data_IF_164792469575
#
_entry.id   IF_164792469575
#
_cell.length_a   1.000
_cell.length_b   1.000
_cell.length_c   1.000
_cell.angle_alpha   90.00
_cell.angle_beta   90.00
_cell.angle_gamma   90.00
#
_symmetry.space_group_name_H-M   'P 1'
#
loop_
_entity.id
_entity.type
_entity.pdbx_description
1 polymer ?
#
# COMPACT_ATOMS: atom_id res chain seq x y z
N UNK A 1 14.07 -1.75 24.93
CA UNK A 1 13.41 -2.81 25.13
C UNK A 1 13.09 -3.84 23.70
N UNK A 2 13.99 -5.17 24.01
CA UNK A 2 14.38 -6.01 22.90
C UNK A 2 13.71 -6.87 23.29
N UNK A 3 12.55 -7.36 22.03
CA UNK A 3 11.62 -8.22 21.93
C UNK A 3 12.22 -9.62 22.16
N UNK A 4 12.20 -10.59 22.92
CA UNK A 4 12.63 -11.62 23.10
C UNK A 4 11.60 -12.53 22.46
N UNK A 5 11.86 -13.69 21.39
CA UNK A 5 10.97 -14.46 20.75
C UNK A 5 10.36 -15.12 22.10
N UNK A 6 9.75 -15.23 22.18
CA UNK A 6 8.90 -16.81 22.38
C UNK A 6 7.75 -17.00 22.09
N UNK A 7 7.60 -18.12 20.84
CA UNK A 7 7.41 -18.46 20.02
C UNK A 7 6.31 -17.79 19.27
N UNK A 8 5.97 -17.36 18.55
CA UNK A 8 4.86 -16.59 17.41
C UNK A 8 4.62 -17.75 16.42
N UNK A 9 3.91 -19.42 16.86
CA UNK A 9 3.96 -20.18 16.10
C UNK A 9 2.86 -20.03 14.87
N UNK A 10 2.09 -19.35 14.97
CA UNK A 10 0.68 -19.23 14.25
C UNK A 10 1.15 -17.37 13.23
N UNK A 11 2.02 -16.93 14.39
CA UNK A 11 2.15 -15.18 12.92
C UNK A 11 3.51 -15.82 12.23
N UNK A 12 3.60 -16.59 12.33
CA UNK A 12 5.21 -17.83 11.42
C UNK A 12 4.64 -18.64 10.67
N UNK A 13 3.74 -19.42 10.79
CA UNK A 13 2.64 -19.73 9.89
C UNK A 13 1.95 -19.37 8.83
N UNK A 14 1.15 -17.59 9.24
CA UNK A 14 1.23 -16.25 8.47
C UNK A 14 2.22 -15.92 7.48
N UNK A 15 3.37 -16.38 8.33
CA UNK A 15 4.61 -15.60 7.31
C UNK A 15 5.10 -16.60 6.31
N UNK A 16 5.09 -17.80 6.59
CA UNK A 16 5.48 -19.08 5.79
C UNK A 16 4.23 -19.22 4.71
N UNK A 17 2.77 -18.69 5.06
CA UNK A 17 1.63 -18.93 3.72
C UNK A 17 2.16 -17.67 2.68
N UNK A 18 2.30 -16.41 3.51
CA UNK A 18 2.21 -15.20 2.60
C UNK A 18 3.70 -15.68 1.60
N UNK A 19 4.41 -15.90 1.79
CA UNK A 19 6.06 -16.16 1.53
C UNK A 19 5.75 -17.36 0.37
N UNK A 20 5.15 -17.58 0.13
CA UNK A 20 4.55 -18.93 -0.80
C UNK A 20 3.21 -18.76 -1.39
N UNK A 21 2.53 -17.84 -0.80
CA UNK A 21 1.47 -17.09 -1.99
C UNK A 21 2.72 -15.96 -3.06
N UNK A 22 3.79 -15.43 -2.34
CA UNK A 22 3.94 -14.41 -3.16
C UNK A 22 4.96 -15.27 -4.32
N UNK A 23 5.73 -16.33 -3.95
CA UNK A 23 6.36 -16.86 -4.90
C UNK A 23 5.55 -17.60 -5.76
N UNK A 24 4.41 -17.71 -5.49
CA UNK A 24 3.95 -18.67 -6.66
C UNK A 24 2.85 -17.67 -7.20
N UNK A 25 2.68 -16.64 -6.98
CA UNK A 25 1.77 -15.51 -7.64
C UNK A 25 2.23 -14.41 -8.20
N UNK A 26 3.42 -14.16 -7.29
CA UNK A 26 4.13 -12.43 -7.43
C UNK A 26 5.55 -12.81 -7.52
N UNK A 27 6.38 -13.76 -7.83
CA UNK A 27 7.71 -13.53 -8.25
C UNK A 27 8.85 -12.93 -8.94
N UNK A 28 7.82 -12.45 -10.42
CA UNK A 28 7.90 -12.15 -11.17
C UNK A 28 7.82 -10.46 -11.01
N UNK A 29 7.22 -9.68 -9.94
CA UNK A 29 6.98 -8.29 -9.49
C UNK A 29 7.65 -8.07 -8.03
N UNK A 30 7.44 -9.21 -7.35
CA UNK A 30 8.57 -8.87 -6.20
C UNK A 30 9.40 -10.07 -5.60
N UNK A 31 10.51 -9.24 -5.18
CA UNK A 31 11.86 -10.12 -5.06
C UNK A 31 11.97 -10.24 -3.84
N UNK A 32 11.56 -9.58 -2.44
CA UNK A 32 12.02 -10.35 -1.14
C UNK A 32 10.67 -9.52 -0.13
N UNK A 33 10.60 -9.81 1.01
CA UNK A 33 9.59 -9.77 1.65
C UNK A 33 10.62 -9.67 3.21
N UNK A 34 10.27 -8.50 3.50
CA UNK A 34 11.00 -8.02 4.51
C UNK A 34 10.61 -7.76 6.17
N UNK A 35 10.63 -8.84 7.08
CA UNK A 35 9.96 -8.84 7.78
C UNK A 35 10.28 -7.51 9.00
N UNK A 36 9.56 -7.27 10.26
CA UNK A 36 9.95 -6.46 10.89
C UNK A 36 9.44 -6.45 12.28
N UNK A 37 7.84 -7.19 12.46
CA UNK A 37 7.41 -7.25 13.44
C UNK A 37 5.99 -8.61 13.36
N UNK A 38 5.96 -9.24 14.45
CA UNK A 38 5.18 -10.39 14.38
C UNK A 38 4.67 -10.42 15.83
N UNK A 39 3.19 -10.54 15.52
CA UNK A 39 2.50 -10.44 16.75
C UNK A 39 1.34 -11.23 16.90
N UNK A 40 0.87 -11.94 17.95
CA UNK A 40 0.15 -12.51 18.43
C UNK A 40 -0.97 -11.88 19.33
N UNK A 41 -2.32 -12.20 19.49
CA UNK A 41 -3.49 -11.60 20.66
C UNK A 41 -4.11 -12.53 21.03
N UNK A 42 -4.07 -12.60 22.32
CA UNK A 42 -4.93 -13.75 22.78
C UNK A 42 -6.47 -13.66 22.37
N UNK A 43 -6.72 -12.29 21.99
CA UNK A 43 -8.03 -11.95 21.94
C UNK A 43 -8.81 -12.26 20.56
N UNK A 44 -9.52 -12.99 20.58
CA UNK A 44 -9.72 -13.45 19.06
C UNK A 44 -9.42 -14.51 17.88
N UNK A 45 -7.62 -14.72 18.57
CA UNK A 45 -6.80 -15.59 17.62
C UNK A 45 -6.39 -14.38 16.65
N UNK A 46 -5.97 -13.43 16.79
CA UNK A 46 -5.97 -12.38 16.25
C UNK A 46 -4.38 -11.99 15.95
N UNK A 47 -3.65 -12.73 14.67
CA UNK A 47 -2.39 -12.73 14.62
C UNK A 47 -2.03 -11.42 13.26
N UNK A 48 -0.79 -10.58 13.66
CA UNK A 48 -0.40 -9.76 12.46
C UNK A 48 0.64 -9.84 12.13
N UNK A 49 1.17 -9.04 11.24
CA UNK A 49 2.40 -9.42 10.46
C UNK A 49 2.69 -7.60 10.40
N UNK A 50 3.71 -6.90 10.70
CA UNK A 50 4.55 -6.33 9.74
C UNK A 50 5.46 -6.10 8.90
N UNK A 51 5.35 -6.07 7.78
CA UNK A 51 6.76 -5.66 6.48
C UNK A 51 6.76 -5.03 5.35
N UNK A 52 7.76 -5.43 4.45
CA UNK A 52 7.37 -4.84 3.29
C UNK A 52 7.90 -5.12 2.61
N UNK A 53 7.25 -5.22 0.59
CA UNK A 53 7.59 -5.83 -0.28
C UNK A 53 8.40 -5.60 -0.87
N UNK A 54 9.62 -5.89 -1.45
CA UNK A 54 10.69 -5.00 -1.95
C UNK A 54 10.42 -5.79 -3.55
N UNK A 55 10.09 -4.92 -4.35
CA UNK A 55 9.74 -5.17 -5.99
C UNK A 55 10.96 -5.00 -6.46
N UNK A 56 11.10 -6.21 -7.94
CA UNK A 56 12.15 -6.01 -8.91
C UNK A 56 12.42 -4.48 -8.98
N UNK A 57 11.61 -3.73 -9.69
CA UNK A 57 11.45 -1.96 -9.57
C UNK A 57 13.00 -1.14 -8.40
N UNK A 58 12.91 -1.76 -7.67
CA UNK A 58 13.92 -1.26 -6.62
C UNK A 58 12.84 -0.35 -5.65
N UNK A 59 11.70 -0.12 -5.82
CA UNK A 59 10.52 0.45 -4.77
C UNK A 59 10.47 -0.99 -3.65
N UNK A 60 9.95 -0.06 -3.19
CA UNK A 60 9.10 -1.46 -1.78
C UNK A 60 7.65 -0.45 -1.37
N UNK A 61 7.24 -1.50 -1.27
CA UNK A 61 5.55 -1.91 -0.13
C UNK A 61 5.36 -1.76 0.86
N UNK A 62 5.31 -0.79 1.90
CA UNK A 62 4.71 -1.39 2.96
C UNK A 62 3.47 -2.37 3.23
N UNK A 63 3.52 -3.26 4.25
CA UNK A 63 2.30 -4.28 4.12
C UNK A 63 2.25 -4.62 5.48
N UNK A 64 0.91 -4.78 5.68
CA UNK A 64 0.98 -4.93 6.80
C UNK A 64 -0.63 -5.97 7.03
N UNK A 65 -0.32 -6.87 7.42
CA UNK A 65 -1.48 -8.24 7.82
C UNK A 65 -2.15 -8.59 8.82
N UNK A 66 -3.22 -8.46 9.09
CA UNK A 66 -4.22 -9.18 10.37
C UNK A 66 -5.14 -10.08 9.55
N UNK A 67 -4.68 -11.52 10.43
CA UNK A 67 -5.74 -12.52 10.60
C UNK A 67 -6.39 -12.07 11.65
N UNK A 68 -7.80 -12.28 11.44
CA UNK A 68 -8.90 -12.64 13.01
C UNK A 68 -9.02 -13.73 12.81
N UNK A 69 -9.20 -15.09 13.42
CA UNK A 69 -9.89 -16.08 13.20
C UNK A 69 -9.61 -16.66 11.41
N UNK A 70 -10.54 -17.00 10.82
CA UNK A 70 -10.24 -17.09 9.31
C UNK A 70 -10.04 -16.21 8.45
N UNK A 71 -10.61 -15.05 8.62
CA UNK A 71 -10.06 -13.45 7.79
C UNK A 71 -8.75 -13.01 7.84
N UNK A 72 -8.10 -12.80 7.00
CA UNK A 72 -7.16 -12.23 6.81
C UNK A 72 -7.67 -11.25 5.68
N UNK A 73 -6.76 -9.66 6.26
CA UNK A 73 -6.88 -8.76 5.60
C UNK A 73 -5.26 -8.50 5.36
N UNK A 74 -5.05 -7.64 4.30
CA UNK A 74 -4.03 -6.88 3.50
C UNK A 74 -4.43 -5.71 3.48
N UNK A 75 -3.02 -4.67 3.93
CA UNK A 75 -2.64 -2.83 4.40
C UNK A 75 -1.67 -3.09 3.60
N UNK A 76 -1.60 -2.46 2.53
CA UNK A 76 -0.53 -2.28 1.33
C UNK A 76 0.01 -0.15 1.14
N UNK A 77 0.54 0.16 1.38
CA UNK A 77 0.84 1.46 1.39
C UNK A 77 2.41 1.35 0.40
N UNK A 78 2.43 2.68 -0.13
CA UNK A 78 3.28 3.09 -1.02
C UNK A 78 4.09 4.52 -0.62
N UNK A 79 4.82 4.65 0.24
CA UNK A 79 5.01 6.30 0.78
C UNK A 79 6.61 6.78 0.46
N UNK A 80 6.56 7.69 -0.10
CA UNK A 80 7.67 8.60 -0.57
C UNK A 80 7.19 10.03 -0.08
N UNK A 81 8.60 10.97 -0.77
CA UNK A 81 8.34 11.85 -1.48
C UNK A 81 9.28 12.74 -2.40
N UNK A 82 9.00 13.81 -3.21
CA UNK A 82 9.41 14.73 -3.94
C UNK A 82 10.04 15.77 -3.19
N UNK A 83 11.86 15.77 -3.14
CA UNK A 83 12.51 16.73 -2.92
C UNK A 83 12.28 17.92 -3.79
N UNK A 84 12.18 19.33 -3.22
CA UNK A 84 12.33 20.77 -3.77
C UNK A 84 11.07 20.55 -4.63
N UNK A 85 9.87 20.58 -3.96
CA UNK A 85 8.38 20.51 -4.35
C UNK A 85 8.15 20.71 -3.65
N UNK A 86 7.03 21.93 -4.09
CA UNK A 86 5.51 22.68 -3.40
C UNK A 86 4.65 21.86 -3.62
N UNK A 87 3.27 21.74 -2.23
CA UNK A 87 2.10 21.40 -3.21
C UNK A 87 1.24 22.26 -2.74
N UNK A 88 1.63 23.64 -2.32
CA UNK A 88 0.61 24.95 -2.37
C UNK A 88 -0.56 24.65 -1.71
N UNK A 89 -0.87 23.27 -0.40
CA UNK A 89 -1.62 23.43 0.46
C UNK A 89 -0.78 22.32 1.41
N UNK A 90 -1.34 22.32 2.96
CA UNK A 90 -0.71 21.68 3.67
C UNK A 90 -1.19 20.20 3.47
N UNK A 91 -2.31 19.76 2.87
CA UNK A 91 -2.94 18.26 2.36
C UNK A 91 -3.55 18.21 1.61
N UNK A 92 -3.78 17.03 0.71
CA UNK A 92 -5.15 16.60 -0.21
C UNK A 92 -5.09 15.34 -0.39
N UNK A 93 -6.15 14.74 -0.04
CA UNK A 93 -6.23 13.36 -0.10
C UNK A 93 -7.55 13.23 -1.19
N UNK A 94 -6.94 12.27 -1.95
CA UNK A 94 -7.96 11.62 -3.22
C UNK A 94 -8.37 10.17 -2.51
N UNK A 95 -9.72 9.90 -2.48
CA UNK A 95 -9.81 8.49 -1.98
C UNK A 95 -10.51 8.29 -3.36
N UNK A 96 -10.25 7.14 -3.51
CA UNK A 96 -10.60 6.52 -5.26
C UNK A 96 -12.12 5.15 -4.58
N UNK A 97 -11.72 4.56 -3.54
CA UNK A 97 -12.90 3.72 -2.99
C UNK A 97 -12.87 3.66 -1.34
N UNK A 98 -14.03 4.17 -0.87
CA UNK A 98 -13.84 4.36 0.28
C UNK A 98 -15.34 3.04 1.01
N UNK A 99 -14.97 2.39 2.13
CA UNK A 99 -15.62 1.68 2.97
C UNK A 99 -16.36 1.91 3.80
N UNK A 100 -16.90 3.49 3.92
CA UNK A 100 -17.83 4.21 4.62
C UNK A 100 -19.56 4.57 3.82
N UNK A 101 -18.65 4.32 2.69
CA UNK A 101 -19.92 5.13 1.76
C UNK A 101 -20.22 4.14 0.31
N UNK A 102 -19.55 3.32 -0.31
CA UNK A 102 -19.70 2.76 -1.55
C UNK A 102 -18.36 1.79 -1.42
N UNK A 103 -18.32 0.80 -1.38
CA UNK A 103 -17.18 0.01 -2.04
C UNK A 103 -16.94 -0.57 -2.92
N UNK A 104 -17.11 0.82 -4.59
CA UNK A 104 -17.58 0.81 -5.96
C UNK A 104 -16.50 1.88 -6.06
N UNK A 105 -16.28 1.94 -7.05
CA UNK A 105 -15.04 3.20 -7.32
C UNK A 105 -15.74 4.26 -7.60
N UNK A 106 -14.93 5.05 -6.77
CA UNK A 106 -16.06 6.96 -6.33
C UNK A 106 -14.00 7.97 -5.80
N UNK A 107 -14.56 9.28 -6.87
CA UNK A 107 -13.41 9.69 -6.64
C UNK A 107 -13.90 10.69 -5.51
N UNK A 108 -13.71 10.70 -4.09
CA UNK A 108 -13.80 11.65 -3.10
C UNK A 108 -12.38 12.59 -2.71
N UNK A 109 -12.09 13.69 -2.79
CA UNK A 109 -11.11 14.55 -2.55
C UNK A 109 -11.87 15.13 -0.86
N UNK A 110 -10.79 15.23 0.25
CA UNK A 110 -10.20 16.05 1.01
C UNK A 110 -9.23 17.05 1.36
N UNK A 111 -9.04 18.04 1.74
CA UNK A 111 -10.06 18.83 2.41
C UNK A 111 -11.30 19.00 0.81
N UNK A 112 -12.20 19.28 1.40
CA UNK A 112 -13.50 20.64 0.22
C UNK A 112 -12.68 21.34 -0.37
N UNK A 113 -11.54 22.29 0.25
CA UNK A 113 -11.45 22.75 -0.78
C UNK A 113 -9.79 22.89 -1.70
N UNK A 114 -9.86 21.86 -1.76
CA UNK A 114 -8.71 21.15 -2.17
C UNK A 114 -9.11 20.79 -3.32
N UNK A 115 -10.73 20.53 -4.02
CA UNK A 115 -11.26 20.53 -5.11
C UNK A 115 -10.94 20.66 -6.50
N UNK A 116 -10.78 21.92 -6.02
CA UNK A 116 -10.25 22.97 -7.41
C UNK A 116 -8.32 23.28 -7.90
N UNK A 117 -8.04 21.89 -6.93
CA UNK A 117 -6.26 22.29 -6.72
C UNK A 117 -5.80 21.71 -8.20
N UNK A 118 -4.60 21.60 -9.23
CA UNK A 118 -3.98 21.24 -9.85
C UNK A 118 -4.20 19.99 -9.94
N UNK A 119 -3.45 19.28 -9.34
CA UNK A 119 -3.46 18.11 -8.64
C UNK A 119 -4.24 17.17 -8.67
N UNK A 120 -5.68 17.30 -8.05
CA UNK A 120 -7.08 17.38 -8.53
C UNK A 120 -7.55 17.16 -9.80
N UNK A 121 -7.26 17.77 -10.37
CA UNK A 121 -7.83 18.18 -11.84
C UNK A 121 -6.93 17.00 -12.36
N UNK A 122 -5.54 17.53 -12.56
CA UNK A 122 -4.88 16.21 -13.23
C UNK A 122 -5.06 14.34 -12.75
N UNK A 123 -5.24 14.43 -11.70
CA UNK A 123 -5.81 12.92 -11.10
C UNK A 123 -7.16 12.61 -11.53
N UNK A 124 -8.21 13.41 -11.94
CA UNK A 124 -9.51 13.24 -12.61
C UNK A 124 -9.32 12.81 -14.10
N UNK A 125 -8.16 13.43 -14.92
CA UNK A 125 -7.57 13.32 -16.48
C UNK A 125 -7.32 11.91 -16.16
N UNK A 126 -6.57 11.29 -15.54
CA UNK A 126 -6.03 9.62 -15.61
C UNK A 126 -6.59 9.08 -14.36
N UNK A 127 -8.48 9.35 -14.27
CA UNK A 127 -9.38 8.32 -13.00
C UNK A 127 -9.53 6.89 -13.90
N UNK A 128 -9.78 7.11 -14.97
CA UNK A 128 -10.27 5.78 -15.80
C UNK A 128 -9.03 4.46 -16.01
N UNK A 129 -7.95 4.83 -16.09
CA UNK A 129 -6.72 3.93 -15.79
C UNK A 129 -6.40 3.06 -14.38
N UNK A 130 -6.44 4.10 -13.71
CA UNK A 130 -7.00 4.06 -12.14
C UNK A 130 -7.69 2.29 -11.99
N UNK A 131 -9.35 3.25 -12.60
CA UNK A 131 -10.41 2.51 -12.09
C UNK A 131 -10.35 1.01 -12.99
N UNK A 132 -9.88 1.31 -14.44
CA UNK A 132 -9.65 0.01 -14.94
C UNK A 132 -9.09 -1.48 -14.32
N UNK A 133 -7.60 -1.11 -13.65
CA UNK A 133 -6.87 -1.31 -12.61
C UNK A 133 -7.85 -2.32 -11.58
N UNK A 134 -8.76 -1.46 -10.87
CA UNK A 134 -9.71 -1.66 -9.67
C UNK A 134 -10.55 -2.49 -10.18
N UNK A 135 -11.09 -2.48 -11.35
CA UNK A 135 -12.31 -3.48 -12.11
C UNK A 135 -11.64 -4.60 -12.41
N UNK A 136 -10.68 -5.10 -12.97
CA UNK A 136 -9.88 -5.81 -13.16
C UNK A 136 -9.64 -6.62 -11.57
N UNK A 137 -9.10 -6.32 -10.46
CA UNK A 137 -9.50 -6.68 -9.10
C UNK A 137 -10.88 -6.86 -9.06
N UNK A 138 -12.00 -6.57 -9.38
CA UNK A 138 -13.24 -6.86 -8.87
C UNK A 138 -13.54 -8.36 -9.48
N UNK A 139 -12.83 -7.94 -11.14
CA UNK A 139 -13.35 -9.54 -11.73
C UNK A 139 -12.81 -10.51 -11.33
N UNK A 140 -11.62 -10.68 -10.81
CA UNK A 140 -10.46 -11.67 -10.56
C UNK A 140 -10.81 -11.97 -8.78
N UNK A 141 -11.55 -11.28 -7.72
CA UNK A 141 -11.48 -11.55 -6.58
C UNK A 141 -12.98 -11.23 -5.92
N UNK A 142 -13.76 -10.45 -6.73
CA UNK A 142 -14.84 -10.18 -6.45
C UNK A 142 -15.33 -8.68 -5.95
N UNK A 143 -16.54 -8.40 -5.74
CA UNK A 143 -17.10 -7.12 -5.33
C UNK A 143 -16.55 -6.58 -3.82
N UNK A 144 -16.34 -5.66 -3.15
CA UNK A 144 -15.99 -5.70 -2.34
C UNK A 144 -14.81 -5.79 -1.78
N UNK A 145 -13.87 -6.61 -2.58
CA UNK A 145 -12.96 -7.25 -1.88
C UNK A 145 -11.35 -5.63 -1.54
N UNK A 146 -11.23 -5.37 -2.78
CA UNK A 146 -10.88 -3.75 -2.34
C UNK A 146 -11.75 -2.75 -1.62
N UNK A 147 -11.62 -2.52 -0.14
CA UNK A 147 -12.45 -1.97 0.41
C UNK A 147 -12.01 -0.10 0.81
N UNK A 148 -10.88 0.00 0.99
CA UNK A 148 -10.30 0.91 0.81
C UNK A 148 -8.74 1.39 -0.83
N UNK A 149 -8.97 2.29 -1.29
CA UNK A 149 -7.72 2.82 -2.03
C UNK A 149 -7.73 4.18 -1.94
N UNK A 150 -6.75 5.08 -1.54
CA UNK A 150 -6.36 6.29 -1.25
C UNK A 150 -5.21 6.75 -1.91
N UNK A 151 -4.54 7.69 -1.86
CA UNK A 151 -3.45 8.95 -2.09
C UNK A 151 -3.54 9.98 -1.34
N UNK A 152 -2.56 9.98 -0.02
CA UNK A 152 -2.95 11.40 0.94
C UNK A 152 -1.89 11.95 0.04
N UNK A 153 -1.66 13.22 -0.02
CA UNK A 153 -0.48 14.05 -0.29
C UNK A 153 -0.38 15.32 0.91
N UNK A 154 0.96 15.36 1.35
CA UNK A 154 1.20 16.08 2.51
C UNK A 154 2.38 17.36 1.98
N UNK A 155 2.20 18.35 2.39
CA UNK A 155 4.03 19.14 2.44
C UNK A 155 4.48 19.80 3.85
N UNK A 156 5.95 19.26 3.64
CA UNK A 156 6.67 19.47 4.37
C UNK A 156 7.83 20.47 4.26
N UNK A 157 7.46 21.74 4.80
CA UNK A 157 7.79 23.14 4.55
C UNK A 157 8.85 23.25 4.88
N UNK A 158 9.74 22.43 5.73
CA UNK A 158 11.17 22.55 6.70
C UNK A 158 11.86 21.51 5.70
N UNK A 159 11.47 20.86 4.89
CA UNK A 159 12.21 19.54 4.02
C UNK A 159 12.12 19.88 2.68
N UNK A 160 11.12 21.32 2.41
CA UNK A 160 10.73 21.46 1.17
C UNK A 160 10.60 20.24 0.27
N UNK A 161 9.47 19.86 0.81
CA UNK A 161 9.34 18.32 0.07
C UNK A 161 7.76 18.14 0.21
N UNK A 162 7.12 17.63 -1.09
CA UNK A 162 5.47 16.72 -0.92
C UNK A 162 5.88 15.45 -0.35
N UNK A 163 5.11 15.13 0.60
CA UNK A 163 4.81 13.60 0.89
C UNK A 163 3.79 12.62 0.10
N UNK A 164 3.79 11.14 -0.28
CA UNK A 164 3.03 11.00 -0.59
C UNK A 164 2.76 9.80 -0.02
N UNK A 165 1.37 9.37 0.34
CA UNK A 165 0.82 7.97 1.06
C UNK A 165 0.15 7.19 0.07
N UNK A 166 0.04 6.33 -0.97
CA UNK A 166 -0.92 5.43 -1.43
C UNK A 166 -1.35 4.52 -0.45
N UNK A 167 -2.45 4.14 -0.54
CA UNK A 167 -2.80 2.64 0.30
C UNK A 167 -3.92 2.16 -0.13
N UNK A 168 -3.52 0.73 0.12
CA UNK A 168 -4.65 -0.22 -0.76
C UNK A 168 -5.20 -1.00 0.55
N UNK A 169 -6.24 -0.94 0.93
CA UNK A 169 -6.99 -2.16 1.67
C UNK A 169 -7.36 -3.32 1.27
N UNK A 170 -7.38 -4.58 0.84
CA UNK A 170 -7.46 -5.62 0.44
C UNK A 170 -7.92 -6.74 1.74
N UNK A 171 -9.49 -7.08 1.66
CA UNK A 171 -10.19 -8.13 2.28
C UNK A 171 -10.51 -9.24 2.04
N UNK A 172 -10.24 -10.27 2.89
CA UNK A 172 -9.88 -11.83 2.95
C UNK A 172 -9.12 -11.84 1.75
N UNK A 173 -7.41 -11.70 1.78
CA UNK A 173 -6.70 -12.32 1.24
C UNK A 173 -5.46 -11.42 1.18
N UNK A 174 -4.23 -11.81 0.45
CA UNK A 174 -2.91 -11.59 0.69
C UNK A 174 -2.72 -10.20 -0.47
N UNK A 175 -1.36 -9.52 -0.31
CA UNK A 175 -1.67 -8.56 -1.83
C UNK A 175 -0.91 -9.04 -2.84
N UNK A 176 -1.82 -8.31 -3.82
CA UNK A 176 -1.94 -9.06 -4.99
C UNK A 176 -1.72 -8.01 -6.18
N UNK A 177 -1.39 -8.53 -7.67
CA UNK A 177 -1.37 -7.67 -8.80
C UNK A 177 -1.83 -6.48 -8.88
N UNK A 178 -3.17 -6.90 -9.16
CA UNK A 178 -3.88 -5.32 -9.26
C UNK A 178 -3.56 -4.27 -7.98
N UNK A 179 -3.48 -4.41 -6.99
CA UNK A 179 -3.14 -3.74 -5.48
C UNK A 179 -1.29 -2.81 -5.93
N UNK A 180 -0.26 -3.84 -6.18
CA UNK A 180 0.80 -3.26 -6.45
C UNK A 180 0.49 -1.89 -7.61
N UNK A 181 0.08 -2.52 -9.50
CA UNK A 181 -0.32 -1.84 -9.76
C UNK A 181 -1.27 -0.71 -9.59
N UNK A 182 -2.19 -0.63 -8.73
CA UNK A 182 -2.93 0.54 -8.42
C UNK A 182 -2.08 1.79 -7.64
N UNK A 183 -1.37 1.33 -7.03
CA UNK A 183 -0.30 1.81 -6.03
C UNK A 183 1.28 2.59 -7.25
N UNK A 184 1.74 1.38 -7.70
CA UNK A 184 2.44 2.11 -8.97
C UNK A 184 1.94 3.06 -9.97
N UNK A 185 0.62 2.93 -10.41
CA UNK A 185 0.17 4.02 -11.16
C UNK A 185 -0.12 5.16 -10.26
N UNK A 186 -0.99 5.03 -9.46
CA UNK A 186 -0.99 6.27 -8.52
C UNK A 186 0.08 7.03 -8.16
N UNK A 187 1.42 6.08 -8.03
CA UNK A 187 2.79 7.23 -8.23
C UNK A 187 3.60 7.52 -9.32
N UNK A 188 3.18 6.98 -9.95
CA UNK A 188 3.94 7.29 -11.60
C UNK A 188 3.17 8.51 -12.19
N UNK A 189 1.86 9.09 -11.71
CA UNK A 189 0.60 9.88 -12.33
C UNK A 189 1.77 11.00 -11.11
N UNK A 190 1.98 11.23 -9.69
CA UNK A 190 2.51 11.57 -9.14
C UNK A 190 4.22 12.37 -9.46
N UNK A 191 4.78 11.13 -10.13
CA UNK A 191 5.75 11.91 -10.53
C UNK A 191 5.91 12.00 -11.93
N UNK A 192 5.08 12.29 -12.67
CA UNK A 192 4.61 13.21 -13.66
C UNK A 192 4.09 14.25 -13.36
N UNK A 193 2.99 14.91 -12.58
CA UNK A 193 2.81 15.82 -12.12
C UNK A 193 3.80 16.57 -11.28
N UNK A 194 4.45 15.98 -10.23
CA UNK A 194 5.88 16.50 -9.78
C UNK A 194 7.08 16.70 -11.43
N UNK A 195 7.27 16.22 -11.49
CA UNK A 195 7.79 15.90 -12.73
C UNK A 195 9.41 15.82 -12.33
N UNK A 196 9.20 14.56 -10.99
CA UNK A 196 10.61 14.04 -10.05
C UNK A 196 9.66 13.00 -9.69
N UNK A 197 11.02 11.95 -9.82
CA UNK A 197 11.02 10.72 -9.44
C UNK A 197 10.92 10.75 -7.38
N UNK A 198 9.61 9.98 -7.28
CA UNK A 198 9.75 9.56 -5.91
C UNK A 198 10.78 8.87 -5.23
N UNK A 199 10.94 9.71 -3.78
CA UNK A 199 11.83 9.08 -3.16
C UNK A 199 11.43 8.58 -2.08
N UNK A 200 11.89 7.05 -1.14
CA UNK A 200 11.22 6.53 -0.24
C UNK A 200 12.84 6.87 0.93
N UNK A 201 12.02 6.68 1.89
CA UNK A 201 13.16 6.48 3.09
C UNK A 201 13.70 5.57 2.96
N UNK A 202 14.90 4.88 4.16
CA UNK A 202 15.54 3.66 3.66
C UNK A 202 14.68 2.86 5.21
N UNK A 203 14.67 1.51 4.68
CA UNK A 203 13.41 0.92 5.18
C UNK A 203 14.64 0.23 6.99
N UNK A 204 13.49 0.04 7.81
CA UNK A 204 13.92 0.09 9.62
C UNK A 204 14.73 -1.35 9.25
N UNK A 205 15.63 -1.76 10.39
CA UNK A 205 16.05 -2.76 10.61
C UNK A 205 15.81 -4.21 10.67
N UNK A 206 15.30 -5.24 9.54
CA UNK A 206 14.77 -6.10 9.28
C UNK A 206 14.96 -7.15 10.43
N UNK A 207 13.66 -7.95 11.22
CA UNK A 207 13.96 -9.20 12.11
C UNK A 207 14.25 -10.26 10.92
N UNK A 208 13.72 -10.09 9.90
CA UNK A 208 14.04 -11.17 8.67
C UNK A 208 14.07 -10.72 7.19
N UNK A 209 14.76 -11.34 6.48
CA UNK A 209 14.45 -10.95 4.61
C UNK A 209 14.31 -12.45 4.14
N UNK A 210 13.30 -12.58 3.32
CA UNK A 210 12.39 -14.05 2.54
C UNK A 210 12.83 -13.27 1.20
N UNK A 211 13.90 -13.70 0.56
CA UNK A 211 13.82 -13.99 -0.75
C UNK A 211 12.37 -14.83 -1.60
N UNK A 212 11.88 -13.88 -2.50
CA UNK A 212 10.77 -14.37 -3.28
C UNK A 212 11.10 -14.85 -4.58
N UNK A 213 11.43 -14.19 -5.68
CA UNK A 213 12.00 -13.80 -7.29
C UNK A 213 13.57 -13.83 -6.98
N UNK A 214 14.30 -14.43 -7.77
CA UNK A 214 15.44 -14.34 -8.19
C UNK A 214 15.41 -14.90 -9.77
N UNK A 215 15.63 -14.04 -10.57
CA UNK A 215 15.56 -14.65 -11.60
C UNK A 215 17.20 -15.25 -11.94
#
# INVERSE_FOLDING_TARGET
MIFSWKSPGKAKELVDRVANYLRSNLSDVVKSLVLYELREGILYDAVSVRASVKLHSGSYLNYFILKVKNNINSFVSLDGYFKNRKLGTNTIELTFVDTLLWTRWKLKIQPRYAQKHPLVDFYRKYEQPLKSIYERAVKTYGKGKIVYFKAKFGEQQVKEAVTINSTVWFKGGFINREMIMLLNKCTELAETYFSKKLSQTPLPEPLKTINIGGI
#
